data_IF_846396595810
#
_entry.id   IF_846396595810
#
_cell.length_a   1.000
_cell.length_b   1.000
_cell.length_c   1.000
_cell.angle_alpha   90.00
_cell.angle_beta   90.00
_cell.angle_gamma   90.00
#
_symmetry.space_group_name_H-M   'P 1'
#
loop_
_entity.id
_entity.type
_entity.pdbx_description
1 polymer ?
#
# COMPACT_ATOMS: atom_id res chain seq x y z
N UNK A 1 -3.42 -0.73 -12.15
CA UNK A 1 -3.60 0.28 -10.74
C UNK A 1 -4.30 -0.54 -10.38
N UNK A 2 -5.71 -1.16 -10.48
CA UNK A 2 -6.77 -1.77 -9.81
C UNK A 2 -6.53 -2.64 -8.75
N UNK A 3 -5.70 -3.85 -9.52
CA UNK A 3 -4.87 -4.83 -8.55
C UNK A 3 -4.69 -4.34 -7.65
N UNK A 4 -3.38 -3.47 -8.03
CA UNK A 4 -2.97 -2.95 -7.03
C UNK A 4 -3.17 -2.36 -5.98
N UNK A 5 -4.43 -1.69 -6.20
CA UNK A 5 -5.05 -1.07 -4.88
C UNK A 5 -5.59 -2.05 -4.29
N UNK A 6 -6.28 -3.14 -4.74
CA UNK A 6 -6.43 -4.70 -4.19
C UNK A 6 -5.26 -4.95 -3.30
N UNK A 7 -4.25 -4.87 -3.63
CA UNK A 7 -3.42 -5.50 -2.47
C UNK A 7 -3.15 -5.20 -1.35
N UNK A 8 -3.18 -3.82 -1.91
CA UNK A 8 -2.98 -2.50 -0.70
C UNK A 8 -4.19 -2.78 0.45
N UNK A 9 -5.12 -1.95 -0.16
CA UNK A 9 -6.29 -1.71 0.63
C UNK A 9 -7.47 -2.59 0.75
N UNK A 10 -8.34 -2.81 1.51
CA UNK A 10 -9.65 -3.54 1.78
C UNK A 10 -10.24 -2.38 1.82
N UNK A 11 -10.80 -1.86 0.95
CA UNK A 11 -12.16 -1.02 0.89
C UNK A 11 -13.80 -1.74 1.07
N UNK A 12 -13.60 -2.87 1.13
CA UNK A 12 -15.03 -3.49 1.55
C UNK A 12 -15.18 -3.99 3.07
N UNK A 13 -14.50 -3.77 3.80
CA UNK A 13 -14.79 -4.22 5.54
C UNK A 13 -15.33 -2.99 5.74
N UNK A 14 -16.59 -2.63 6.15
CA UNK A 14 -17.25 -1.60 6.78
C UNK A 14 -17.70 -2.07 8.68
N UNK A 15 -17.78 -3.06 8.84
CA UNK A 15 -17.34 -3.35 10.06
C UNK A 15 -16.72 -4.86 10.09
N UNK A 16 -16.72 -5.25 11.76
CA UNK A 16 -15.90 -6.37 11.91
C UNK A 16 -15.95 -7.79 11.92
N UNK A 17 -17.21 -8.37 11.14
CA UNK A 17 -17.86 -9.59 11.01
C UNK A 17 -17.24 -9.62 9.21
N UNK A 18 -17.34 -8.80 8.38
CA UNK A 18 -17.23 -8.32 7.17
C UNK A 18 -15.38 -8.72 6.69
N UNK A 19 -14.41 -8.69 8.08
CA UNK A 19 -13.57 -9.46 8.07
C UNK A 19 -12.94 -10.72 7.18
N UNK A 20 -14.08 -11.69 7.83
CA UNK A 20 -13.80 -13.06 7.71
C UNK A 20 -14.31 -13.35 6.30
N UNK A 21 -15.11 -12.45 5.29
CA UNK A 21 -15.23 -12.26 3.99
C UNK A 21 -14.60 -11.38 2.82
N UNK A 22 -14.09 -10.56 3.65
CA UNK A 22 -12.90 -9.31 2.98
C UNK A 22 -11.60 -9.32 4.11
N UNK A 23 -10.75 -10.35 3.98
CA UNK A 23 -9.65 -10.34 4.25
C UNK A 23 -8.67 -9.02 4.25
N UNK A 24 -7.69 -8.38 5.42
CA UNK A 24 -7.28 -7.49 5.65
C UNK A 24 -6.32 -7.35 4.18
N UNK A 25 -5.33 -6.48 4.17
CA UNK A 25 -4.20 -6.12 2.82
C UNK A 25 -3.39 -5.73 3.33
N UNK A 26 -2.07 -5.66 2.48
CA UNK A 26 -0.92 -5.05 2.90
C UNK A 26 -0.91 -3.86 4.63
N UNK A 27 -1.10 -3.04 3.67
CA UNK A 27 -1.42 -1.57 5.11
C UNK A 27 -1.99 -1.76 6.49
N UNK A 28 -3.55 -2.46 6.04
CA UNK A 28 -3.77 -3.13 7.42
C UNK A 28 -2.72 -4.48 8.42
N UNK A 29 -2.14 -5.09 7.59
CA UNK A 29 -1.47 -6.11 8.07
C UNK A 29 0.31 -5.47 8.52
N UNK A 30 0.60 -4.48 7.58
CA UNK A 30 1.57 -3.80 8.25
C UNK A 30 1.13 -2.90 9.70
N UNK A 31 0.52 -2.39 9.90
CA UNK A 31 -0.21 -1.40 10.62
C UNK A 31 -0.56 -2.31 12.19
N UNK A 32 -1.06 -3.49 11.93
CA UNK A 32 -1.21 -4.65 12.65
C UNK A 32 0.21 -4.79 13.14
N UNK A 33 0.95 -5.13 12.65
CA UNK A 33 2.54 -5.34 13.30
C UNK A 33 3.27 -4.66 13.96
N UNK A 34 2.89 -3.36 13.14
CA UNK A 34 3.63 -1.69 14.31
C UNK A 34 2.81 -1.75 15.82
N UNK A 35 1.39 -2.12 15.69
CA UNK A 35 0.69 -1.70 16.93
C UNK A 35 0.85 -3.22 18.04
N UNK A 36 1.28 -4.27 17.08
CA UNK A 36 2.20 -5.09 18.30
C UNK A 36 3.51 -4.90 18.96
N UNK A 37 3.84 -3.89 18.27
CA UNK A 37 5.07 -3.86 18.95
C UNK A 37 5.24 -2.39 19.52
N UNK A 38 4.36 -1.71 19.42
CA UNK A 38 3.93 -0.63 20.38
C UNK A 38 2.99 -0.49 21.73
N UNK A 39 3.97 0.04 22.74
CA UNK A 39 3.45 -0.10 24.15
C UNK A 39 4.54 1.04 25.10
N UNK A 40 4.03 0.99 26.34
CA UNK A 40 4.43 1.89 27.02
C UNK A 40 5.98 1.02 27.69
N UNK A 41 6.18 -0.42 27.28
CA UNK A 41 7.44 -1.12 27.62
C UNK A 41 7.68 -2.04 26.41
N UNK A 42 8.39 -1.07 25.14
CA UNK A 42 7.75 -2.01 24.09
C UNK A 42 8.66 -3.12 23.74
N UNK A 43 8.27 -4.18 23.08
CA UNK A 43 8.92 -5.56 23.20
C UNK A 43 8.73 -5.94 21.94
N UNK A 44 9.72 -6.20 21.04
CA UNK A 44 10.41 -7.15 19.65
C UNK A 44 10.70 -8.40 20.43
N UNK A 45 9.78 -8.95 19.84
CA UNK A 45 9.39 -10.65 19.90
C UNK A 45 10.27 -11.18 18.47
N UNK A 46 10.71 -12.45 18.38
CA UNK A 46 11.08 -13.40 17.04
C UNK A 46 9.78 -13.13 16.18
N UNK A 47 8.07 -13.47 16.82
CA UNK A 47 7.41 -13.49 15.83
C UNK A 47 7.15 -12.54 15.10
N UNK A 48 7.17 -11.09 16.11
CA UNK A 48 7.25 -9.66 14.98
C UNK A 48 8.69 -9.29 14.12
N UNK A 49 9.35 -9.81 14.57
CA UNK A 49 10.59 -9.98 13.61
C UNK A 49 10.38 -10.85 12.49
N UNK A 50 9.86 -12.07 12.13
CA UNK A 50 10.08 -12.75 11.45
C UNK A 50 8.71 -12.35 10.43
N UNK A 51 7.30 -11.77 10.98
CA UNK A 51 6.60 -11.06 10.32
C UNK A 51 6.97 -9.60 9.31
N UNK A 52 7.67 -8.98 10.29
CA UNK A 52 8.61 -7.77 9.35
C UNK A 52 9.57 -8.29 7.98
N UNK A 53 10.21 -9.39 8.02
CA UNK A 53 10.67 -9.96 6.92
C UNK A 53 9.94 -10.31 6.13
N UNK A 54 8.75 -11.19 6.47
CA UNK A 54 7.51 -11.86 5.27
C UNK A 54 7.12 -10.40 4.99
N UNK A 55 6.80 -9.07 5.42
CA UNK A 55 6.08 -7.93 4.98
C UNK A 55 6.99 -7.18 4.22
N UNK A 56 8.74 -7.52 4.46
CA UNK A 56 9.30 -6.13 3.70
C UNK A 56 9.50 -7.18 2.25
N UNK A 57 9.47 -8.36 2.02
CA UNK A 57 9.70 -8.93 0.80
C UNK A 57 7.92 -8.29 0.26
N UNK A 58 7.31 -8.70 0.66
CA UNK A 58 5.93 -8.12 -0.10
C UNK A 58 5.86 -7.22 -0.21
N UNK A 59 6.45 -5.95 0.63
CA UNK A 59 7.17 -4.50 0.42
C UNK A 59 7.46 -4.16 -0.83
N UNK A 60 8.42 -4.61 -0.71
CA UNK A 60 9.76 -4.47 -2.13
C UNK A 60 8.65 -4.58 -3.92
N UNK A 61 8.05 -5.75 -3.56
CA UNK A 61 6.99 -5.82 -4.99
C UNK A 61 6.29 -4.29 -4.84
N UNK A 62 4.92 -4.37 -4.11
CA UNK A 62 4.43 -3.47 -4.23
C UNK A 62 4.86 -1.88 -4.38
N UNK A 63 5.97 -1.60 -3.76
CA UNK A 63 6.61 -0.07 -3.84
C UNK A 63 7.09 -0.32 -5.53
N UNK A 64 7.92 -1.31 -5.46
CA UNK A 64 8.20 -1.20 -6.83
C UNK A 64 7.25 -0.97 -8.14
N UNK A 65 6.19 -1.47 -8.50
CA UNK A 65 4.95 -1.10 -8.77
C UNK A 65 4.87 0.03 -8.86
N UNK A 66 4.65 0.83 -7.47
CA UNK A 66 4.38 2.31 -7.05
C UNK A 66 5.05 3.00 -7.68
N UNK A 67 6.01 2.74 -7.53
CA UNK A 67 7.23 3.19 -8.23
C UNK A 67 7.37 3.24 -9.89
N UNK A 68 6.83 2.60 -10.59
CA UNK A 68 6.41 2.62 -12.14
C UNK A 68 4.75 3.06 -12.91
N UNK A 69 3.80 3.03 -11.46
CA UNK A 69 3.13 3.41 -11.63
C UNK A 69 3.15 5.20 -11.50
N UNK A 70 4.10 5.37 -10.92
CA UNK A 70 4.30 7.05 -10.65
C UNK A 70 5.65 7.84 -11.48
N UNK A 71 6.50 6.76 -11.91
CA UNK A 71 7.71 7.74 -13.14
C UNK A 71 7.38 7.07 -14.35
N UNK A 72 6.84 5.77 -14.64
CA UNK A 72 6.24 5.67 -15.94
C UNK A 72 4.65 6.39 -16.87
N UNK A 73 3.73 5.67 -15.72
CA UNK A 73 2.53 5.01 -15.91
C UNK A 73 1.84 6.89 -15.86
N UNK A 74 1.80 7.79 -15.25
CA UNK A 74 1.07 8.88 -14.52
C UNK A 74 1.71 9.77 -15.98
N UNK A 75 2.91 10.10 -16.13
CA UNK A 75 4.03 10.62 -17.22
C UNK A 75 2.93 10.43 -18.51
N UNK A 76 2.96 9.32 -18.75
CA UNK A 76 2.53 8.55 -19.71
C UNK A 76 1.21 9.41 -20.44
N UNK A 77 0.04 9.30 -19.14
CA UNK A 77 -0.88 9.35 -18.92
C UNK A 77 -1.77 10.80 -19.18
N UNK A 78 -0.40 11.84 -18.43
CA UNK A 78 -0.48 13.18 -18.54
C UNK A 78 -0.02 13.82 -20.00
N UNK A 79 0.57 12.94 -20.65
CA UNK A 79 1.07 13.54 -22.22
C UNK A 79 -0.15 13.26 -22.95
N UNK A 80 -0.98 12.60 -22.78
CA UNK A 80 -2.29 11.87 -23.28
C UNK A 80 -3.36 12.69 -22.81
N UNK A 81 -3.86 13.14 -21.54
CA UNK A 81 -4.05 14.65 -21.42
C UNK A 81 -3.97 15.66 -21.87
N UNK A 82 -2.46 15.93 -21.95
CA UNK A 82 -2.11 17.66 -22.51
C UNK A 82 -2.60 17.66 -23.95
N UNK A 83 -2.44 16.33 -24.85
CA UNK A 83 -2.50 16.27 -26.38
C UNK A 83 -4.30 16.53 -26.18
N UNK A 84 -5.27 16.51 -25.65
CA UNK A 84 -6.69 16.29 -25.50
C UNK A 84 -6.77 17.58 -24.92
N UNK A 85 -6.29 18.40 -24.60
CA UNK A 85 -6.45 19.70 -23.69
C UNK A 85 -7.13 19.58 -22.69
N UNK A 86 -7.12 18.82 -21.80
CA UNK A 86 -7.64 18.27 -20.45
C UNK A 86 -6.67 19.08 -19.51
N UNK A 87 -5.54 18.88 -19.82
CA UNK A 87 -4.01 19.06 -19.13
C UNK A 87 -3.33 17.86 -17.87
N UNK A 88 -3.00 18.06 -16.84
CA UNK A 88 -2.71 16.75 -16.26
C UNK A 88 -3.14 16.91 -15.18
N UNK A 89 -2.95 15.23 -14.37
CA UNK A 89 -3.23 14.53 -13.13
C UNK A 89 -1.82 15.17 -12.41
N UNK A 90 -2.02 16.12 -11.01
CA UNK A 90 -1.37 16.67 -10.22
C UNK A 90 -0.97 15.47 -9.20
N UNK A 91 0.60 15.68 -9.16
CA UNK A 91 1.16 14.28 -8.32
C UNK A 91 2.19 15.31 -7.23
N UNK A 92 2.09 14.84 -5.98
CA UNK A 92 2.97 15.27 -5.11
C UNK A 92 4.26 14.10 -5.06
N UNK A 93 5.32 14.93 -5.37
CA UNK A 93 6.47 14.60 -5.71
C UNK A 93 6.98 13.81 -3.85
N UNK A 94 7.69 12.70 -3.80
CA UNK A 94 8.52 12.10 -2.75
C UNK A 94 9.18 13.15 -2.22
N UNK A 95 8.89 14.11 -1.06
CA UNK A 95 10.42 15.01 -0.77
C UNK A 95 11.03 13.50 -0.04
#
# INVERSE_FOLDING_TARGET
MKNWDELMVQRKSKSYDDTGNYPNKFTSEYLFLINQTESGIPRITEPSRVRLAELSVQWEVLSATADEIIETDIPAYNKQLWEAGIGAVRMKLKQ
#
